data_IF_906387328098
#
_entry.id   IF_906387328098
#
_cell.length_a   1.000
_cell.length_b   1.000
_cell.length_c   1.000
_cell.angle_alpha   90.00
_cell.angle_beta   90.00
_cell.angle_gamma   90.00
#
_symmetry.space_group_name_H-M   'P 1'
#
loop_
_entity.id
_entity.type
_entity.pdbx_description
1 polymer ?
#
# COMPACT_ATOMS: atom_id res chain seq x y z
N UNK A 1 16.96 -0.83 11.72
CA UNK A 1 15.77 0.08 12.27
C UNK A 1 14.81 -0.21 11.10
N UNK A 2 13.61 -0.88 11.18
CA UNK A 2 12.78 -1.59 10.11
C UNK A 2 12.44 -0.09 9.58
N UNK A 3 12.49 -0.28 8.25
CA UNK A 3 11.89 1.45 7.40
C UNK A 3 10.35 1.45 7.85
N UNK A 4 9.59 2.52 7.55
CA UNK A 4 8.32 2.64 7.60
C UNK A 4 6.98 1.99 6.78
N UNK A 5 7.75 1.72 5.53
CA UNK A 5 7.64 1.59 4.35
C UNK A 5 7.78 -0.20 4.66
N UNK A 6 8.29 -1.12 5.29
CA UNK A 6 8.60 -2.54 5.49
C UNK A 6 7.26 -2.73 6.26
N UNK A 7 7.06 -1.95 7.46
CA UNK A 7 6.13 -2.38 8.48
C UNK A 7 4.62 -2.01 7.71
N UNK A 8 4.60 -1.13 6.77
CA UNK A 8 3.63 -0.95 5.85
C UNK A 8 3.12 -1.92 4.99
N UNK A 9 4.13 -2.13 4.80
CA UNK A 9 3.96 -3.77 3.69
C UNK A 9 3.72 -5.12 4.43
N UNK A 10 3.82 -5.04 5.29
CA UNK A 10 4.11 -6.25 5.99
C UNK A 10 2.38 -6.21 6.54
N UNK A 11 1.93 -4.81 6.77
CA UNK A 11 0.32 -5.05 7.07
C UNK A 11 -0.21 -5.01 6.34
N UNK A 12 0.03 -4.66 4.80
CA UNK A 12 -0.74 -4.79 3.48
C UNK A 12 -1.06 -5.95 3.07
N UNK A 13 0.33 -7.23 3.52
CA UNK A 13 0.04 -8.28 3.03
C UNK A 13 -1.13 -9.23 4.03
N UNK A 14 -0.34 -8.65 5.19
CA UNK A 14 -1.34 -9.15 6.90
C UNK A 14 -2.95 -8.92 6.50
N UNK A 15 -3.51 -7.53 5.95
CA UNK A 15 -5.25 -7.71 5.67
C UNK A 15 -5.20 -8.46 5.09
N UNK A 16 -4.60 -8.64 3.76
CA UNK A 16 -4.87 -9.23 2.40
C UNK A 16 -5.14 -11.08 3.42
N UNK A 17 -4.01 -11.67 3.54
CA UNK A 17 -4.07 -12.44 4.14
C UNK A 17 -5.26 -13.33 5.27
N UNK A 18 -5.83 -12.19 6.30
CA UNK A 18 -6.74 -12.49 7.02
C UNK A 18 -8.29 -12.18 6.09
N UNK A 19 -8.02 -11.29 5.29
CA UNK A 19 -9.30 -11.25 4.38
C UNK A 19 -9.95 -12.17 4.15
N UNK A 20 -11.35 -12.64 4.85
CA UNK A 20 -12.50 -13.23 4.14
C UNK A 20 -12.91 -13.60 3.01
N UNK A 21 -13.50 -12.10 2.99
CA UNK A 21 -14.10 -11.66 1.11
C UNK A 21 -12.77 -12.14 -0.14
N UNK A 22 -13.33 -11.77 -1.32
CA UNK A 22 -12.63 -11.42 -2.51
C UNK A 22 -12.21 -10.46 -2.88
N UNK A 23 -12.14 -9.70 -1.86
CA UNK A 23 -11.93 -7.93 -2.29
C UNK A 23 -11.59 -7.57 -0.78
N UNK A 24 -10.35 -6.09 -0.28
CA UNK A 24 -10.28 -5.73 0.64
C UNK A 24 -10.09 -4.02 -0.31
N UNK A 25 -10.72 -3.39 0.52
CA UNK A 25 -10.31 -2.09 0.10
C UNK A 25 -9.42 -1.50 1.46
N UNK A 26 -8.12 -0.68 0.90
CA UNK A 26 -6.75 -0.40 2.00
C UNK A 26 -7.20 1.09 2.16
N UNK A 27 -6.99 1.13 3.66
CA UNK A 27 -7.11 2.58 3.98
C UNK A 27 -5.93 2.77 4.37
N UNK A 28 -5.19 4.02 4.14
CA UNK A 28 -3.95 4.31 4.78
C UNK A 28 -4.03 4.72 6.52
N UNK A 29 -5.30 4.80 7.17
CA UNK A 29 -4.94 4.84 8.39
C UNK A 29 -5.55 3.50 9.27
N UNK A 30 -5.83 2.47 8.67
CA UNK A 30 -5.93 1.21 9.18
C UNK A 30 -4.69 0.54 8.64
N UNK A 31 -3.72 0.56 7.93
CA UNK A 31 -2.53 0.23 7.43
C UNK A 31 -1.30 0.80 8.26
N UNK A 32 -1.39 1.66 9.01
CA UNK A 32 -0.53 2.52 10.04
C UNK A 32 -1.25 1.75 11.31
N UNK A 33 -2.06 1.58 11.78
CA UNK A 33 -2.73 0.89 12.76
C UNK A 33 -2.36 -0.97 12.86
N UNK A 34 -2.32 -1.15 12.20
CA UNK A 34 -1.93 -2.59 12.04
C UNK A 34 -0.68 -2.46 11.92
N UNK A 35 -0.14 -1.70 11.32
CA UNK A 35 1.53 -1.52 11.47
C UNK A 35 2.61 -1.26 12.26
N UNK A 36 1.33 -0.82 13.58
CA UNK A 36 1.98 -0.62 15.19
C UNK A 36 2.86 0.85 15.16
N UNK A 37 2.27 1.65 13.81
CA UNK A 37 2.68 2.90 14.04
C UNK A 37 1.71 3.78 14.36
N UNK A 38 1.94 4.73 15.12
CA UNK A 38 1.36 6.04 15.84
C UNK A 38 0.75 6.45 14.41
N UNK A 39 -0.68 6.95 14.65
CA UNK A 39 -1.82 7.95 13.82
C UNK A 39 -1.07 9.02 13.91
N UNK A 40 -0.24 9.52 13.81
CA UNK A 40 -0.14 10.65 13.36
C UNK A 40 -0.29 11.00 11.36
N UNK A 41 -0.52 12.35 12.19
CA UNK A 41 -0.75 12.62 9.85
C UNK A 41 -0.22 12.56 8.99
N UNK A 42 1.68 12.78 9.92
CA UNK A 42 2.95 12.41 8.49
C UNK A 42 2.90 11.10 8.45
N UNK A 43 2.64 9.95 8.83
CA UNK A 43 2.21 8.59 9.01
C UNK A 43 0.94 8.39 7.86
N UNK A 44 0.02 8.58 8.34
CA UNK A 44 -1.34 8.41 7.67
C UNK A 44 -0.58 8.82 6.20
N UNK A 45 0.05 9.88 5.92
CA UNK A 45 0.03 10.86 4.35
C UNK A 45 1.15 9.70 3.65
N UNK A 46 2.01 9.13 4.47
CA UNK A 46 3.36 8.43 3.97
C UNK A 46 2.43 7.39 3.70
N UNK A 47 1.43 6.48 4.62
CA UNK A 47 1.24 5.38 3.80
C UNK A 47 -0.19 5.35 2.57
N UNK A 48 -0.58 6.57 2.48
CA UNK A 48 -1.10 7.27 1.35
C UNK A 48 -0.47 6.90 0.36
N UNK A 49 0.97 8.03 -0.18
CA UNK A 49 1.38 7.72 -1.03
C UNK A 49 2.17 6.50 -1.19
N UNK A 50 2.55 5.54 -0.50
CA UNK A 50 2.54 3.76 -1.02
C UNK A 50 1.96 3.80 -1.19
N UNK A 51 0.23 3.74 -0.89
CA UNK A 51 -0.65 3.78 -1.67
C UNK A 51 -0.97 3.68 -3.15
N UNK A 52 -0.96 5.13 -3.38
CA UNK A 52 -0.62 6.01 -4.61
C UNK A 52 0.32 5.28 -5.47
N UNK A 53 1.22 4.60 -5.25
CA UNK A 53 2.73 4.75 -6.25
C UNK A 53 2.52 3.22 -6.37
N UNK A 54 1.96 1.85 -5.13
CA UNK A 54 1.73 0.63 -5.65
C UNK A 54 0.54 0.77 -6.61
N UNK A 55 -0.26 2.03 -6.73
CA UNK A 55 -1.79 1.79 -7.86
C UNK A 55 -1.33 1.96 -9.31
N UNK A 56 0.33 2.95 -8.95
CA UNK A 56 1.11 3.30 -10.36
C UNK A 56 1.41 2.09 -11.12
N UNK A 57 1.82 1.17 -10.30
CA UNK A 57 2.68 0.06 -10.83
C UNK A 57 1.66 -0.91 -10.89
N UNK A 58 0.38 -0.54 -10.85
CA UNK A 58 -0.86 -1.89 -10.82
C UNK A 58 -0.86 -2.75 -10.14
N UNK A 59 -0.06 -3.07 -8.77
CA UNK A 59 -0.38 -3.58 -7.87
C UNK A 59 -0.93 -3.64 -6.74
N UNK A 60 -2.17 -2.88 -7.02
CA UNK A 60 -3.31 -2.22 -6.51
C UNK A 60 -4.48 -1.75 -7.37
N UNK A 61 -5.57 -1.88 -7.04
CA UNK A 61 -6.54 -0.93 -8.08
C UNK A 61 -6.99 0.09 -7.17
N UNK A 62 -7.55 1.45 -8.18
CA UNK A 62 -8.21 2.33 -7.78
C UNK A 62 -9.60 2.67 -7.99
N UNK A 63 -10.19 2.79 -6.95
CA UNK A 63 -11.91 2.89 -7.23
C UNK A 63 -12.51 4.15 -6.74
N UNK A 64 -13.25 4.69 -7.56
CA UNK A 64 -13.65 6.04 -7.54
C UNK A 64 -15.40 6.11 -7.10
N UNK A 65 -15.37 6.02 -5.88
CA UNK A 65 -17.65 5.70 -5.19
C UNK A 65 -17.61 7.16 -5.83
N UNK A 66 -18.55 7.41 -6.10
CA UNK A 66 -19.77 8.18 -6.44
C UNK A 66 -20.12 8.80 -4.96
N UNK A 67 -19.79 9.84 -4.21
CA UNK A 67 -20.35 10.36 -3.29
C UNK A 67 -22.00 11.18 -3.99
N UNK A 68 -23.02 10.65 -3.30
CA UNK A 68 -24.04 12.03 -3.45
C UNK A 68 -24.09 13.19 -3.32
N UNK A 69 -22.87 13.64 -3.15
CA UNK A 69 -22.02 15.05 -2.82
C UNK A 69 -21.18 14.80 -4.01
N UNK A 70 -20.95 16.00 -4.57
CA UNK A 70 -19.82 16.19 -6.00
C UNK A 70 -18.43 15.80 -5.62
N UNK A 71 -17.98 15.42 -5.01
CA UNK A 71 -16.34 14.49 -4.28
C UNK A 71 -16.35 13.29 -4.60
N UNK A 72 -15.75 12.83 -5.84
CA UNK A 72 -14.93 11.58 -5.66
C UNK A 72 -14.58 11.13 -4.42
N UNK A 73 -14.86 9.89 -4.34
CA UNK A 73 -13.50 9.74 -3.03
C UNK A 73 -12.99 8.61 -4.09
N UNK A 74 -11.45 8.55 -3.74
CA UNK A 74 -10.50 8.10 -4.27
C UNK A 74 -10.36 6.41 -3.25
N UNK A 75 -10.68 5.21 -3.49
CA UNK A 75 -10.35 4.05 -2.77
C UNK A 75 -9.51 3.23 -3.24
N UNK A 76 -8.36 2.51 -2.28
CA UNK A 76 -7.19 1.81 -2.99
C UNK A 76 -7.88 0.40 -2.49
N UNK A 77 -7.68 -0.33 -3.40
CA UNK A 77 -8.39 -1.96 -3.68
C UNK A 77 -7.70 -3.28 -3.83
N UNK A 78 -7.61 -4.29 -3.53
CA UNK A 78 -7.05 -5.69 -3.77
C UNK A 78 -8.36 -6.40 -4.17
N UNK A 79 -8.14 -7.26 -5.23
CA UNK A 79 -8.90 -8.70 -5.21
C UNK A 79 -8.28 -9.73 -5.79
N UNK A 80 -8.79 -10.78 -6.09
CA UNK A 80 -8.70 -11.83 -6.30
C UNK A 80 -7.89 -12.03 -7.99
N UNK A 81 -8.52 -10.97 -8.75
CA UNK A 81 -7.72 -10.66 -10.62
C UNK A 81 -6.35 -10.09 -10.06
N UNK A 82 -5.51 -10.00 -8.98
CA UNK A 82 -4.49 -9.34 -8.88
C UNK A 82 -3.42 -10.32 -7.74
N UNK A 83 -2.01 -10.32 -8.76
CA UNK A 83 -1.36 -11.04 -8.29
C UNK A 83 -1.08 -11.50 -6.58
N UNK A 84 -1.02 -9.95 -6.69
CA UNK A 84 -0.57 -9.58 -4.94
C UNK A 84 -1.16 -10.09 -3.80
N UNK A 85 -2.69 -10.54 -4.16
CA UNK A 85 -4.10 -10.93 -3.48
C UNK A 85 -3.09 -12.50 -3.24
N UNK A 86 -3.03 -13.30 -4.69
CA UNK A 86 -3.01 -14.95 -4.10
C UNK A 86 -2.00 -14.68 -3.63
N UNK A 87 -0.98 -13.97 -3.90
CA UNK A 87 0.61 -14.52 -3.21
C UNK A 87 0.70 -14.43 -1.85
N UNK A 88 -0.22 -12.92 -1.55
CA UNK A 88 -0.58 -12.91 -0.11
C UNK A 88 -1.22 -14.08 0.77
N UNK A 89 -1.94 -15.10 0.20
CA UNK A 89 -3.02 -15.98 0.23
C UNK A 89 -1.70 -16.76 0.79
N UNK A 90 -1.06 -17.15 -0.39
CA UNK A 90 -0.68 -18.68 -0.76
C UNK A 90 1.19 -18.67 0.13
N UNK A 91 1.59 -17.50 -0.11
CA UNK A 91 3.05 -17.54 0.39
C UNK A 91 3.19 -15.63 0.84
N UNK A 92 3.06 -15.50 2.42
CA UNK A 92 2.88 -14.25 2.48
C UNK A 92 4.11 -13.21 2.95
N UNK A 93 5.13 -14.17 2.92
CA UNK A 93 6.46 -13.46 2.87
C UNK A 93 7.14 -13.50 1.54
N UNK A 94 6.84 -14.15 0.57
CA UNK A 94 7.07 -13.72 -1.01
C UNK A 94 6.55 -12.55 -0.99
N UNK A 95 5.51 -12.58 -0.86
CA UNK A 95 4.59 -11.36 -0.93
C UNK A 95 4.97 -9.93 -0.14
N UNK A 96 5.53 -9.91 0.80
CA UNK A 96 6.24 -9.20 2.00
C UNK A 96 7.52 -8.41 1.43
N UNK A 97 8.15 -9.57 0.42
CA UNK A 97 9.90 -9.22 0.14
C UNK A 97 9.24 -8.50 -1.61
N UNK A 98 8.39 -9.24 -2.10
CA UNK A 98 8.06 -8.11 -3.70
C UNK A 98 7.55 -7.01 -3.33
N UNK A 99 6.69 -6.75 -2.66
CA UNK A 99 6.62 -5.39 -2.14
C UNK A 99 7.55 -4.79 -1.72
N UNK A 100 8.20 -5.31 -0.77
CA UNK A 100 9.54 -4.60 0.00
C UNK A 100 10.52 -4.18 -1.21
N UNK A 101 10.44 -4.71 -2.05
CA UNK A 101 11.44 -4.67 -3.12
C UNK A 101 10.90 -3.23 -4.26
N UNK A 102 9.85 -3.50 -4.33
CA UNK A 102 9.27 -2.44 -5.26
C UNK A 102 9.53 -0.85 -4.14
N UNK A 103 8.81 -0.74 -2.77
CA UNK A 103 8.91 0.50 -2.03
C UNK A 103 10.72 0.62 -2.07
N UNK A 104 11.64 0.26 -2.13
CA UNK A 104 12.67 0.55 -2.16
C UNK A 104 13.25 1.21 -3.48
N UNK A 105 12.35 0.32 -4.80
CA UNK A 105 12.75 0.90 -5.97
C UNK A 105 11.87 2.15 -6.09
N UNK A 106 10.97 3.00 -5.41
CA UNK A 106 10.27 4.11 -5.25
C UNK A 106 11.30 4.68 -4.44
N UNK A 107 11.83 5.13 -3.18
CA UNK A 107 12.72 5.18 -2.71
C UNK A 107 13.60 5.91 -3.89
N UNK A 108 14.47 5.28 -4.15
CA UNK A 108 15.83 5.23 -5.11
C UNK A 108 15.29 5.92 -6.55
N UNK A 109 13.87 6.21 -6.94
CA UNK A 109 13.75 7.06 -8.05
C UNK A 109 13.25 8.59 -7.75
N UNK A 110 13.07 8.84 -5.72
CA UNK A 110 13.38 10.18 -5.07
C UNK A 110 14.08 10.81 -4.66
N UNK A 111 15.25 10.33 -5.41
CA UNK A 111 16.48 10.95 -5.07
C UNK A 111 16.87 11.77 -6.17
N UNK A 112 17.00 12.65 -5.76
CA UNK A 112 17.52 13.74 -6.62
C UNK A 112 18.67 13.62 -7.46
N UNK A 113 18.27 13.85 -8.54
CA UNK A 113 20.16 14.23 -9.35
C UNK A 113 20.22 15.26 -8.99
N UNK A 114 21.42 15.51 -7.70
CA UNK A 114 21.97 16.54 -8.26
C UNK A 114 23.17 16.47 -8.80
N UNK A 115 22.95 17.18 -9.83
CA UNK A 115 24.26 17.50 -10.80
C UNK A 115 23.37 19.25 -11.00
N UNK A 116 24.10 19.68 -10.10
CA UNK A 116 25.37 20.44 -10.35
C UNK A 116 25.29 21.57 -10.74
N UNK A 117 25.24 22.98 -10.47
CA UNK A 117 25.52 24.17 -11.65
C UNK A 117 26.93 24.34 -11.80
#
# INVERSE_FOLDING_TARGET
MEDMEDKITKAIVELIRRSKGRKLTLKATVLVRVAGLDERHKNILKAARLLSKLAGERVIKIERKAKTSKSKSIMYVVDESLDIWRMSKDKPDEATSFLGSLTKRFHNRSSPTQMRR
#
